data_IF_529923286476
#
_entry.id   IF_529923286476
#
_cell.length_a   1.000
_cell.length_b   1.000
_cell.length_c   1.000
_cell.angle_alpha   90.00
_cell.angle_beta   90.00
_cell.angle_gamma   90.00
#
_symmetry.space_group_name_H-M   'P 1'
#
loop_
_entity.id
_entity.type
_entity.pdbx_description
1 polymer ?
#
# COMPACT_ATOMS: atom_id res chain seq x y z
N UNK A 1 18.89 0.82 -35.81
CA UNK A 1 17.85 -0.10 -34.94
C UNK A 1 17.12 1.27 -33.74
N UNK A 2 16.00 0.85 -34.56
CA UNK A 2 15.02 2.30 -34.30
C UNK A 2 14.53 1.56 -32.57
N UNK A 3 14.55 2.75 -31.92
CA UNK A 3 14.11 2.77 -30.29
C UNK A 3 12.86 2.72 -30.26
N UNK A 4 12.41 1.21 -29.52
CA UNK A 4 10.86 0.92 -29.38
C UNK A 4 10.74 2.16 -28.42
N UNK A 5 9.77 3.27 -28.46
CA UNK A 5 9.03 4.01 -27.36
C UNK A 5 8.85 3.67 -26.45
N UNK A 6 9.11 3.78 -25.09
CA UNK A 6 7.71 3.53 -23.97
C UNK A 6 6.49 3.72 -23.90
N UNK A 7 5.56 2.99 -23.57
CA UNK A 7 4.04 3.20 -23.28
C UNK A 7 4.00 4.12 -22.66
N UNK A 8 3.50 5.50 -23.41
CA UNK A 8 2.18 5.99 -22.02
C UNK A 8 1.56 5.33 -21.29
N UNK A 9 2.00 5.27 -20.28
CA UNK A 9 0.66 4.65 -19.41
C UNK A 9 -0.13 6.55 -18.53
N UNK A 10 -1.20 6.03 -19.79
CA UNK A 10 -2.54 6.96 -19.42
C UNK A 10 -2.93 6.68 -17.93
N UNK A 11 -2.75 7.07 -17.12
CA UNK A 11 -3.80 7.11 -15.97
C UNK A 11 -5.15 7.28 -16.12
N UNK A 12 -5.02 6.45 -16.02
CA UNK A 12 -7.05 6.37 -15.83
C UNK A 12 -7.88 7.07 -14.65
N UNK A 13 -7.52 8.40 -14.56
CA UNK A 13 -8.42 8.81 -13.68
C UNK A 13 -9.90 8.52 -13.43
N UNK A 14 -10.41 7.18 -12.16
CA UNK A 14 -11.87 6.76 -12.40
C UNK A 14 -12.11 8.31 -12.11
N UNK A 15 -13.72 8.56 -12.86
CA UNK A 15 -13.93 9.67 -12.98
C UNK A 15 -15.49 9.57 -12.19
N UNK A 16 -15.46 9.18 -10.47
CA UNK A 16 -16.78 9.34 -9.91
C UNK A 16 -17.18 10.63 -9.10
N UNK A 17 -17.73 11.16 -10.18
CA UNK A 17 -18.57 12.82 -9.48
C UNK A 17 -19.57 12.34 -8.62
N UNK A 18 -19.18 12.88 -7.47
CA UNK A 18 -20.22 13.16 -6.30
C UNK A 18 -19.53 14.42 -5.92
N UNK A 19 -19.22 15.02 -6.35
CA UNK A 19 -19.25 17.18 -6.27
C UNK A 19 -20.37 17.47 -5.48
N UNK A 20 -21.02 17.13 -4.42
CA UNK A 20 -21.79 17.33 -3.56
C UNK A 20 -21.06 19.14 -3.17
N UNK A 21 -21.11 20.33 -3.78
CA UNK A 21 -20.61 21.76 -2.69
C UNK A 21 -20.73 21.43 -1.46
N UNK A 22 -19.23 21.33 -1.15
CA UNK A 22 -19.34 20.97 0.19
C UNK A 22 -18.11 22.41 0.70
N UNK A 23 -18.58 23.22 1.55
CA UNK A 23 -17.67 24.12 2.05
C UNK A 23 -16.55 23.46 2.61
N UNK A 24 -15.08 24.17 2.86
CA UNK A 24 -14.11 23.70 3.48
C UNK A 24 -14.43 23.52 4.71
N UNK A 25 -13.93 22.48 5.09
CA UNK A 25 -13.68 22.14 6.79
C UNK A 25 -12.57 22.98 7.27
N UNK A 26 -11.91 23.77 6.88
CA UNK A 26 -11.32 25.18 7.91
C UNK A 26 -12.10 26.06 8.27
N UNK A 27 -11.59 26.14 9.98
CA UNK A 27 -11.90 27.35 10.27
C UNK A 27 -11.76 29.01 10.10
N UNK A 28 -12.99 29.48 9.23
CA UNK A 28 -13.62 30.50 8.86
C UNK A 28 -13.23 30.82 7.28
N UNK A 29 -13.05 29.42 6.80
CA UNK A 29 -12.86 29.89 5.34
C UNK A 29 -14.29 29.12 4.58
N UNK A 30 -14.82 30.26 3.89
CA UNK A 30 -15.71 30.36 2.45
C UNK A 30 -15.33 29.69 1.16
N UNK A 31 -14.25 28.93 1.11
CA UNK A 31 -13.78 28.42 0.12
C UNK A 31 -14.61 27.17 -0.31
N UNK A 32 -14.46 26.58 -1.25
CA UNK A 32 -15.18 25.33 -2.15
C UNK A 32 -14.17 24.29 -1.57
N UNK A 33 -14.88 23.19 -1.21
CA UNK A 33 -13.89 21.84 -0.70
C UNK A 33 -13.86 20.55 -1.64
N UNK A 34 -12.87 20.96 -2.55
CA UNK A 34 -13.04 19.66 -3.31
C UNK A 34 -12.07 18.89 -3.16
N UNK A 35 -11.21 18.77 -2.16
CA UNK A 35 -9.95 17.80 -1.92
C UNK A 35 -10.34 16.66 -0.87
N UNK A 36 -10.71 15.71 -0.40
CA UNK A 36 -10.97 14.94 0.47
C UNK A 36 -9.73 14.65 1.17
N UNK A 37 -9.65 14.70 2.63
CA UNK A 37 -8.65 14.47 3.25
C UNK A 37 -8.56 13.55 4.42
N UNK A 38 -8.20 12.24 5.26
CA UNK A 38 -8.71 11.58 5.89
C UNK A 38 -8.76 12.42 7.42
N UNK A 39 -9.60 12.02 8.30
CA UNK A 39 -9.95 12.64 9.75
C UNK A 39 -8.96 12.35 10.46
N UNK A 40 -8.43 10.80 10.58
CA UNK A 40 -7.50 10.67 11.82
C UNK A 40 -6.90 9.50 10.75
N UNK A 41 -5.89 8.70 11.57
CA UNK A 41 -5.39 7.58 11.59
C UNK A 41 -6.36 6.41 11.95
N UNK A 42 -7.11 6.56 12.87
CA UNK A 42 -8.05 5.30 13.05
C UNK A 42 -9.19 5.39 12.38
N UNK A 43 -9.20 6.62 11.41
CA UNK A 43 -10.36 6.77 10.41
C UNK A 43 -10.58 7.18 9.34
N UNK A 44 -9.56 6.25 8.54
CA UNK A 44 -9.02 6.11 7.18
C UNK A 44 -10.20 6.69 6.03
N UNK A 45 -11.38 6.18 6.50
CA UNK A 45 -12.19 6.43 5.43
C UNK A 45 -13.34 7.17 5.99
N UNK A 46 -12.93 7.92 6.76
CA UNK A 46 -13.95 9.58 6.90
C UNK A 46 -13.04 10.41 6.24
N UNK A 47 -13.60 11.28 5.64
CA UNK A 47 -13.01 12.15 4.74
C UNK A 47 -13.53 13.84 5.12
N UNK A 48 -12.60 14.77 5.60
CA UNK A 48 -13.04 16.21 5.93
C UNK A 48 -12.28 16.51 3.98
N UNK A 49 -13.50 17.40 3.91
CA UNK A 49 -13.53 18.55 2.64
C UNK A 49 -12.45 19.57 2.72
N UNK A 50 -11.59 20.28 2.03
CA UNK A 50 -10.51 20.90 1.73
C UNK A 50 -10.75 21.67 0.57
N UNK A 51 -10.10 23.32 0.76
CA UNK A 51 -9.86 23.71 -0.55
C UNK A 51 -8.21 23.31 -0.85
N UNK A 52 -7.20 23.44 -1.98
CA UNK A 52 -6.02 23.97 -2.20
C UNK A 52 -5.11 24.33 -1.01
N UNK A 53 -5.50 25.08 -0.36
CA UNK A 53 -4.69 26.03 0.24
C UNK A 53 -5.05 25.19 1.55
N UNK A 54 -6.09 24.94 2.29
CA UNK A 54 -6.14 23.95 3.82
C UNK A 54 -5.61 22.52 3.61
N UNK A 55 -5.75 22.07 2.59
CA UNK A 55 -5.30 20.34 2.35
C UNK A 55 -3.75 20.42 2.07
N UNK A 56 -2.71 21.44 2.12
CA UNK A 56 -1.62 21.36 1.81
C UNK A 56 -1.12 21.58 2.92
N UNK A 57 -1.89 23.05 3.84
CA UNK A 57 -1.34 23.11 5.04
C UNK A 57 -1.98 21.40 6.07
N UNK A 58 -2.65 20.69 5.68
CA UNK A 58 -3.21 19.56 6.18
C UNK A 58 -2.53 18.61 6.36
N UNK A 59 -1.58 17.87 5.22
CA UNK A 59 -1.10 17.45 4.53
C UNK A 59 0.32 17.40 5.29
N UNK A 60 0.97 18.74 5.38
CA UNK A 60 2.12 19.01 5.53
C UNK A 60 2.12 18.78 7.53
N UNK A 61 1.23 19.22 8.02
CA UNK A 61 1.15 19.00 9.77
C UNK A 61 0.60 17.29 9.56
N UNK A 62 -0.02 16.56 8.68
CA UNK A 62 -0.57 15.06 9.35
C UNK A 62 1.15 14.14 9.23
N UNK A 63 1.35 13.71 10.38
CA UNK A 63 1.97 12.62 11.05
C UNK A 63 1.19 11.36 11.41
N UNK A 64 1.05 10.07 10.09
CA UNK A 64 0.83 9.02 10.33
C UNK A 64 0.88 8.32 11.64
N UNK A 65 2.69 8.57 12.03
CA UNK A 65 3.02 7.75 13.35
C UNK A 65 2.98 8.59 14.37
N UNK A 66 2.49 9.76 14.30
CA UNK A 66 1.82 10.56 15.62
C UNK A 66 1.51 10.19 16.76
N UNK A 67 1.93 9.38 18.37
CA UNK A 67 1.80 9.31 19.33
C UNK A 67 2.24 7.31 19.25
N UNK A 68 3.16 7.13 17.83
CA UNK A 68 3.33 5.81 17.57
C UNK A 68 5.17 5.40 18.27
N UNK A 69 5.24 5.10 20.07
CA UNK A 69 6.60 4.92 20.44
C UNK A 69 6.68 3.25 20.48
N UNK A 70 8.48 3.47 21.05
CA UNK A 70 8.53 1.33 21.56
C UNK A 70 8.43 0.53 20.57
N UNK A 71 7.64 -0.47 20.92
CA UNK A 71 7.18 -1.65 20.40
C UNK A 71 6.28 -1.78 19.56
N UNK A 72 5.36 -0.52 19.65
CA UNK A 72 4.44 -0.54 18.62
C UNK A 72 5.12 0.52 16.97
N UNK A 73 5.96 0.88 17.24
CA UNK A 73 7.14 1.60 16.12
C UNK A 73 7.66 0.56 15.50
N UNK A 74 8.54 -0.24 16.11
CA UNK A 74 9.45 -1.54 15.76
C UNK A 74 8.45 -2.79 15.00
N UNK A 75 7.06 -2.62 15.45
CA UNK A 75 6.39 -3.74 15.03
C UNK A 75 6.18 -3.00 13.26
N UNK A 76 5.71 -1.58 13.32
CA UNK A 76 5.32 -1.15 12.05
C UNK A 76 6.64 -1.28 11.20
N UNK A 77 7.68 -0.72 11.39
CA UNK A 77 9.06 -1.18 10.71
C UNK A 77 9.21 -2.48 9.85
N UNK A 78 9.04 -3.93 11.29
CA UNK A 78 9.17 -5.00 10.73
C UNK A 78 8.26 -5.31 9.43
N UNK A 79 6.72 -4.51 9.91
CA UNK A 79 5.64 -4.76 8.81
C UNK A 79 6.08 -3.94 7.11
N UNK A 80 6.40 -3.33 7.38
CA UNK A 80 6.65 -2.06 6.22
C UNK A 80 8.16 -2.78 5.15
N UNK A 81 8.96 -3.55 5.81
CA UNK A 81 10.22 -4.12 5.58
C UNK A 81 9.44 -4.96 4.54
N UNK A 82 8.01 -6.29 4.98
CA UNK A 82 7.45 -7.00 4.16
C UNK A 82 6.78 -6.38 3.33
N UNK A 83 6.84 -4.98 3.32
CA UNK A 83 5.55 -4.33 2.20
C UNK A 83 3.95 -4.54 2.84
N UNK A 84 4.16 -4.83 4.29
CA UNK A 84 2.75 -5.54 4.98
C UNK A 84 2.12 -6.86 4.54
N UNK A 85 2.87 -7.53 3.50
CA UNK A 85 2.80 -8.85 3.31
C UNK A 85 3.41 -9.93 4.37
N UNK A 86 1.73 -10.36 5.02
CA UNK A 86 1.95 -11.10 6.35
C UNK A 86 2.56 -12.48 5.60
N UNK A 87 3.81 -13.09 6.25
CA UNK A 87 4.68 -14.29 6.28
C UNK A 87 4.15 -15.11 7.16
N UNK A 88 3.90 -16.15 6.60
CA UNK A 88 3.65 -17.47 7.04
C UNK A 88 4.84 -18.34 7.56
N UNK A 89 4.97 -19.01 8.72
CA UNK A 89 6.15 -19.66 9.32
C UNK A 89 6.36 -21.27 7.76
N UNK A 90 6.66 -21.14 7.00
CA UNK A 90 6.74 -21.72 6.11
C UNK A 90 7.44 -23.64 7.23
N UNK A 91 6.66 -24.57 7.04
CA UNK A 91 7.14 -25.76 7.71
C UNK A 91 7.06 -26.04 9.28
N UNK A 92 6.65 -26.19 9.93
CA UNK A 92 6.43 -25.97 11.51
C UNK A 92 6.03 -27.75 11.47
N UNK A 93 5.56 -28.32 10.66
CA UNK A 93 5.12 -29.84 10.77
C UNK A 93 6.17 -30.65 11.11
N UNK A 94 6.41 -32.01 11.30
CA UNK A 94 6.90 -32.99 10.51
C UNK A 94 6.45 -33.40 9.23
N UNK A 95 7.42 -33.30 8.55
CA UNK A 95 7.18 -33.60 6.86
C UNK A 95 6.21 -35.06 6.32
N UNK A 96 5.32 -34.57 6.26
CA UNK A 96 4.34 -35.88 5.62
C UNK A 96 4.67 -36.93 5.06
N UNK A 97 4.35 -37.70 5.59
CA UNK A 97 4.84 -39.18 4.84
C UNK A 97 4.46 -39.53 3.19
N UNK A 98 3.58 -38.53 2.98
CA UNK A 98 3.23 -38.53 1.58
C UNK A 98 4.12 -37.48 0.87
N UNK A 99 4.81 -38.81 -0.01
CA UNK A 99 5.78 -38.20 -0.74
C UNK A 99 5.57 -37.46 -2.13
N UNK A 100 5.67 -36.24 -2.35
CA UNK A 100 5.04 -35.04 -3.32
C UNK A 100 5.54 -35.78 -4.56
N UNK A 101 4.59 -36.18 -5.35
CA UNK A 101 4.69 -36.89 -6.28
C UNK A 101 5.35 -35.36 -7.61
N UNK A 102 6.13 -35.67 -7.84
CA UNK A 102 7.11 -34.48 -8.72
C UNK A 102 6.96 -35.28 -10.46
N UNK A 103 6.17 -35.09 -11.20
CA UNK A 103 6.53 -35.98 -12.18
C UNK A 103 7.23 -35.13 -13.36
N UNK A 104 8.08 -34.01 -12.88
CA UNK A 104 8.86 -32.73 -13.75
C UNK A 104 10.03 -33.42 -13.03
N UNK A 105 10.35 -33.44 -12.12
CA UNK A 105 11.29 -33.90 -11.26
C UNK A 105 12.77 -32.40 -10.83
N UNK A 106 11.49 -31.24 -10.73
CA UNK A 106 11.90 -30.24 -10.47
C UNK A 106 12.44 -30.05 -9.33
N UNK A 107 12.07 -31.04 -8.52
CA UNK A 107 13.12 -30.61 -7.12
C UNK A 107 13.90 -31.84 -6.72
N UNK A 108 14.15 -32.91 -7.54
CA UNK A 108 15.02 -33.93 -7.46
C UNK A 108 16.28 -33.49 -8.21
N UNK A 109 17.11 -32.90 -7.02
CA UNK A 109 18.63 -32.09 -6.86
C UNK A 109 19.52 -32.28 -7.07
N UNK A 110 19.29 -34.39 -6.89
CA UNK A 110 20.84 -35.46 -6.90
C UNK A 110 20.10 -35.57 -8.55
N UNK A 111 19.81 -35.56 -8.99
CA UNK A 111 19.78 -36.26 -10.69
C UNK A 111 19.88 -35.12 -11.62
N UNK A 112 20.12 -34.05 -11.23
CA UNK A 112 20.57 -32.59 -12.51
C UNK A 112 21.46 -32.73 -12.99
N UNK A 113 21.54 -33.58 -13.70
CA UNK A 113 23.34 -33.73 -14.76
C UNK A 113 23.64 -32.58 -14.93
N UNK A 114 24.67 -31.89 -15.25
CA UNK A 114 25.08 -30.34 -15.77
C UNK A 114 25.56 -31.24 -17.26
N UNK A 115 24.79 -31.19 -17.97
CA UNK A 115 25.46 -31.17 -19.62
C UNK A 115 26.10 -29.61 -20.05
N UNK A 116 27.38 -29.34 -19.73
CA UNK A 116 28.15 -28.61 -19.89
C UNK A 116 27.87 -28.14 -21.99
#
# INVERSE_FOLDING_TARGET
MRRAGAPDLKNNNGEDETHSYRRCAADGCLQEGSYPAPKSRSALRDYLWFCLEHVREYNKSWNYYEGLQGAALEAEIRRATTWERPSWKFATGKPSENSFEDPLGLFDFENRTVDG
#
